data_IF_163218554663
#
_entry.id   IF_163218554663
#
_cell.length_a   1.000
_cell.length_b   1.000
_cell.length_c   1.000
_cell.angle_alpha   90.00
_cell.angle_beta   90.00
_cell.angle_gamma   90.00
#
_symmetry.space_group_name_H-M   'P 1'
#
loop_
_entity.id
_entity.type
_entity.pdbx_description
1 polymer ?
#
# COMPACT_ATOMS: atom_id res chain seq x y z
N UNK A 1 55.79 54.81 -23.99
CA UNK A 1 54.47 54.41 -23.49
C UNK A 1 54.21 53.48 -23.42
N UNK A 2 54.56 52.17 -23.03
CA UNK A 2 53.71 50.86 -22.86
C UNK A 2 54.12 49.99 -21.61
N UNK A 3 52.99 50.77 -20.92
CA UNK A 3 52.73 50.19 -19.27
C UNK A 3 51.26 50.09 -18.51
N UNK A 4 49.72 50.28 -18.86
CA UNK A 4 49.20 50.44 -18.82
C UNK A 4 48.20 49.52 -19.22
N UNK A 5 48.33 48.32 -20.03
CA UNK A 5 47.24 47.12 -20.42
C UNK A 5 47.68 46.14 -19.30
N UNK A 6 47.76 45.71 -18.82
CA UNK A 6 48.34 44.63 -18.21
C UNK A 6 47.50 44.76 -16.29
N UNK A 7 47.17 45.39 -16.01
CA UNK A 7 46.18 45.37 -15.01
C UNK A 7 44.84 44.91 -14.69
N UNK A 8 44.02 45.56 -16.02
CA UNK A 8 42.53 45.01 -16.58
C UNK A 8 42.37 43.61 -16.60
N UNK A 9 43.04 43.14 -17.44
CA UNK A 9 42.93 41.64 -16.97
C UNK A 9 42.75 40.56 -16.61
N UNK A 10 44.07 40.89 -15.73
CA UNK A 10 43.99 39.89 -14.61
C UNK A 10 43.05 40.16 -13.04
N UNK A 11 42.10 41.50 -13.13
CA UNK A 11 41.08 41.69 -12.19
C UNK A 11 39.67 41.31 -13.02
N UNK A 12 39.73 41.52 -14.65
CA UNK A 12 38.90 40.80 -15.32
C UNK A 12 38.70 39.10 -15.01
N UNK A 13 40.02 38.29 -15.45
CA UNK A 13 40.17 37.14 -15.05
C UNK A 13 39.69 36.58 -13.70
N UNK A 14 39.94 37.25 -12.39
CA UNK A 14 39.37 36.98 -11.20
C UNK A 14 38.43 37.51 -10.68
N UNK A 15 37.57 38.12 -11.10
CA UNK A 15 36.14 38.49 -11.04
C UNK A 15 35.39 36.90 -12.01
N UNK A 16 35.80 36.38 -13.23
CA UNK A 16 34.96 35.57 -13.83
C UNK A 16 35.30 34.12 -13.44
N UNK A 17 36.09 33.72 -12.33
CA UNK A 17 36.42 32.64 -11.74
C UNK A 17 35.92 32.89 -10.00
N UNK A 18 35.59 33.87 -9.69
CA UNK A 18 35.34 33.75 -8.40
C UNK A 18 33.64 33.68 -8.61
N UNK A 19 33.00 34.51 -10.34
CA UNK A 19 31.39 33.91 -10.47
C UNK A 19 31.37 32.92 -10.78
N UNK A 20 32.08 31.25 -11.46
CA UNK A 20 32.04 30.40 -11.52
C UNK A 20 31.94 29.28 -10.58
N UNK A 21 33.05 29.85 -9.43
CA UNK A 21 33.06 28.99 -8.09
C UNK A 21 31.65 29.00 -7.35
N UNK A 22 30.81 30.06 -7.09
CA UNK A 22 29.50 30.69 -6.66
C UNK A 22 28.34 29.82 -7.34
N UNK A 23 28.84 29.89 -9.04
CA UNK A 23 27.60 28.74 -9.77
C UNK A 23 27.66 27.48 -9.08
N UNK A 24 28.61 26.84 -8.92
CA UNK A 24 29.42 25.54 -8.33
C UNK A 24 28.22 25.11 -7.10
N UNK A 25 28.99 26.26 -6.05
CA UNK A 25 28.76 25.74 -4.94
C UNK A 25 27.52 26.00 -5.04
N UNK A 26 26.44 26.96 -5.59
CA UNK A 26 25.00 26.84 -5.39
C UNK A 26 24.34 25.52 -6.03
N UNK A 27 25.02 25.01 -7.10
CA UNK A 27 24.58 24.16 -7.57
C UNK A 27 24.72 22.45 -6.85
N UNK A 28 25.70 22.28 -6.25
CA UNK A 28 26.07 21.49 -5.23
C UNK A 28 24.91 21.43 -3.96
N UNK A 29 24.66 22.51 -3.54
CA UNK A 29 23.61 22.30 -2.50
C UNK A 29 22.32 22.10 -2.62
N UNK A 30 21.56 22.59 -3.72
CA UNK A 30 20.72 22.25 -4.57
C UNK A 30 20.64 20.57 -4.54
N UNK A 31 21.56 20.14 -5.20
CA UNK A 31 21.53 18.96 -5.66
C UNK A 31 21.76 17.97 -4.56
N UNK A 32 22.26 18.53 -3.49
CA UNK A 32 22.39 17.65 -2.11
C UNK A 32 20.85 17.89 -1.63
N UNK A 33 20.32 18.94 -1.37
CA UNK A 33 19.12 19.30 -0.97
C UNK A 33 18.18 18.15 -1.42
N UNK A 34 18.21 18.05 -3.15
CA UNK A 34 17.28 17.21 -3.85
C UNK A 34 17.81 15.50 -3.29
N UNK A 35 19.09 15.13 -3.37
CA UNK A 35 19.26 14.10 -2.76
C UNK A 35 18.19 13.45 -1.41
N UNK A 36 18.79 14.50 -0.26
CA UNK A 36 17.95 14.46 1.06
C UNK A 36 16.46 14.19 0.64
N UNK A 37 16.23 14.88 0.11
CA UNK A 37 14.71 14.71 -0.15
C UNK A 37 14.25 13.75 -0.54
N UNK A 38 15.12 13.00 -1.88
CA UNK A 38 14.90 11.33 -2.45
C UNK A 38 15.09 10.18 -1.67
N UNK A 39 15.83 10.75 -0.74
CA UNK A 39 16.45 9.88 0.16
C UNK A 39 15.47 10.13 1.50
N UNK A 40 14.86 10.67 2.63
CA UNK A 40 13.98 11.00 3.11
C UNK A 40 12.46 10.11 2.35
N UNK A 41 12.05 10.45 1.47
CA UNK A 41 10.86 9.97 0.84
C UNK A 41 11.12 8.05 0.36
N UNK A 42 12.84 7.47 -0.09
CA UNK A 42 12.60 6.21 -0.11
C UNK A 42 12.34 5.22 1.33
N UNK A 43 12.66 6.46 2.36
CA UNK A 43 13.09 5.97 3.70
C UNK A 43 11.87 5.79 4.36
N UNK A 44 10.98 6.65 4.09
CA UNK A 44 9.44 6.87 4.37
C UNK A 44 8.78 5.41 3.50
N UNK A 45 8.56 5.52 2.46
CA UNK A 45 8.38 4.51 1.44
C UNK A 45 8.81 2.82 2.02
N UNK A 46 9.66 2.85 2.35
CA UNK A 46 9.98 1.70 3.43
C UNK A 46 9.33 1.70 4.51
N UNK A 47 9.84 2.34 5.43
CA UNK A 47 8.55 2.36 6.74
C UNK A 47 7.29 1.96 6.67
N UNK A 48 6.71 2.22 5.29
CA UNK A 48 5.12 2.02 4.92
C UNK A 48 5.28 0.93 4.32
N UNK A 49 6.09 0.28 3.88
CA UNK A 49 5.76 -1.34 3.48
C UNK A 49 6.42 -1.77 4.33
N UNK A 50 7.25 -1.06 5.61
CA UNK A 50 7.06 -2.45 6.61
C UNK A 50 5.83 -2.43 7.49
N UNK A 51 5.39 -1.45 8.12
CA UNK A 51 4.33 -1.12 8.38
C UNK A 51 3.08 -2.11 7.72
N UNK A 52 2.85 -2.06 6.54
CA UNK A 52 2.16 -2.98 5.69
C UNK A 52 2.08 -4.54 5.89
N UNK A 53 3.54 -4.81 6.14
CA UNK A 53 4.08 -6.14 5.83
C UNK A 53 3.43 -6.87 7.04
N UNK A 54 4.06 -5.67 8.75
CA UNK A 54 3.32 -6.14 9.24
C UNK A 54 1.88 -6.68 9.62
N UNK A 55 1.29 -5.83 9.16
CA UNK A 55 -0.23 -6.14 8.97
C UNK A 55 -0.48 -7.26 8.69
N UNK A 56 -0.19 -7.32 7.57
CA UNK A 56 -0.75 -8.83 6.79
C UNK A 56 -0.23 -10.07 7.80
N UNK A 57 0.85 -10.05 8.08
CA UNK A 57 1.76 -11.21 9.36
C UNK A 57 0.66 -11.30 10.41
N UNK A 58 0.27 -9.78 10.65
CA UNK A 58 -0.83 -10.04 12.27
C UNK A 58 -2.05 -10.96 11.37
N UNK A 59 -2.38 -10.90 10.47
CA UNK A 59 -3.54 -11.23 10.16
C UNK A 59 -3.62 -12.34 10.13
N UNK A 60 -2.34 -12.77 9.30
CA UNK A 60 -2.12 -14.45 9.11
C UNK A 60 -1.92 -15.20 10.41
N UNK A 61 -1.69 -14.35 11.65
CA UNK A 61 -1.55 -15.38 12.85
C UNK A 61 -2.86 -14.94 13.60
N UNK A 62 -3.97 -14.75 12.56
CA UNK A 62 -5.19 -14.27 13.47
C UNK A 62 -5.36 -12.76 14.73
N UNK A 63 -4.46 -12.04 14.81
CA UNK A 63 -4.55 -11.32 15.90
C UNK A 63 -5.47 -10.38 15.39
N UNK A 64 -6.40 -9.86 15.84
CA UNK A 64 -7.62 -9.33 16.00
C UNK A 64 -6.54 -7.95 16.79
N UNK A 65 -5.64 -7.61 17.49
CA UNK A 65 -5.27 -6.92 18.17
C UNK A 65 -4.68 -5.36 17.15
N UNK A 66 -4.30 -6.27 15.78
CA UNK A 66 -3.83 -5.37 14.75
C UNK A 66 -4.43 -4.27 14.59
N UNK A 67 -6.23 -4.30 14.30
CA UNK A 67 -7.13 -3.49 14.52
C UNK A 67 -6.66 -2.22 14.77
N UNK A 68 -6.26 -2.54 16.47
CA UNK A 68 -6.58 -1.51 17.54
C UNK A 68 -5.28 -0.46 17.03
N UNK A 69 -4.26 -1.55 17.33
CA UNK A 69 -2.63 -0.96 17.15
C UNK A 69 -2.21 -0.45 16.07
N UNK A 70 -2.41 -0.75 14.58
CA UNK A 70 -1.89 -0.42 13.37
C UNK A 70 -2.62 0.42 12.56
N UNK A 71 -4.06 0.59 12.58
CA UNK A 71 -4.90 1.23 12.02
C UNK A 71 -5.74 2.22 12.52
N UNK A 72 -5.92 3.47 11.88
CA UNK A 72 -6.40 4.80 12.19
C UNK A 72 -7.77 4.46 12.94
N UNK A 73 -8.01 5.26 14.04
CA UNK A 73 -9.41 5.05 14.46
C UNK A 73 -10.34 5.39 13.61
N UNK A 74 -10.09 6.61 12.49
CA UNK A 74 -10.82 7.09 11.63
C UNK A 74 -10.98 6.15 10.27
N UNK A 75 -10.46 5.10 10.32
CA UNK A 75 -10.31 4.43 9.22
C UNK A 75 -11.31 3.91 8.49
N UNK A 76 -10.95 3.63 7.19
CA UNK A 76 -12.30 3.25 6.01
C UNK A 76 -11.46 1.75 4.97
N UNK A 77 -12.20 1.13 5.06
CA UNK A 77 -11.75 -0.08 4.44
C UNK A 77 -13.32 -0.05 3.01
N UNK A 78 -12.43 0.08 1.98
CA UNK A 78 -13.41 -0.11 0.84
C UNK A 78 -13.16 -1.32 -0.30
N UNK A 79 -14.73 -2.34 0.24
CA UNK A 79 -14.81 -3.77 -0.53
C UNK A 79 -16.15 -3.75 -1.08
N UNK A 80 -15.95 -3.91 -1.96
CA UNK A 80 -15.44 -3.80 -3.34
C UNK A 80 -14.50 -2.51 -3.46
N UNK A 81 -12.97 -2.74 -4.18
CA UNK A 81 -13.03 -1.09 -3.84
C UNK A 81 -13.66 0.08 -4.07
N UNK A 82 -14.56 0.26 -5.49
CA UNK A 82 -15.92 0.93 -5.60
C UNK A 82 -16.46 1.61 -4.69
N UNK A 83 -16.67 0.57 -3.46
CA UNK A 83 -17.67 0.67 -2.56
C UNK A 83 -17.66 2.47 -2.16
N UNK A 84 -18.77 3.08 -2.13
CA UNK A 84 -18.12 4.71 -1.62
C UNK A 84 -18.57 4.44 -0.37
N UNK A 85 -19.32 3.40 0.34
CA UNK A 85 -19.40 3.36 1.60
C UNK A 85 -17.95 2.90 2.01
N UNK A 86 -17.52 2.83 2.53
CA UNK A 86 -15.94 2.33 3.21
C UNK A 86 -16.68 1.51 4.99
N UNK A 87 -15.69 0.56 5.22
CA UNK A 87 -16.54 -0.21 6.62
C UNK A 87 -15.35 0.04 7.21
N UNK A 88 -15.90 0.52 8.58
CA UNK A 88 -15.26 0.61 9.92
C UNK A 88 -14.01 -0.26 9.76
N UNK A 89 -13.07 -0.14 10.95
CA UNK A 89 -11.72 -0.81 11.15
C UNK A 89 -12.84 -1.97 12.57
N UNK A 90 -13.95 -1.83 13.01
CA UNK A 90 -14.52 -2.78 14.00
C UNK A 90 -15.66 -3.83 12.60
N UNK A 91 -15.63 -3.47 11.31
CA UNK A 91 -16.87 -4.21 10.57
C UNK A 91 -15.82 -5.00 9.63
N UNK A 92 -14.86 -4.40 9.41
CA UNK A 92 -13.44 -5.31 8.95
C UNK A 92 -13.05 -6.44 9.92
N UNK A 93 -12.70 -5.82 10.90
CA UNK A 93 -12.41 -6.75 12.15
C UNK A 93 -13.54 -8.31 12.39
N UNK A 94 -14.71 -7.48 12.19
CA UNK A 94 -15.89 -8.65 12.02
C UNK A 94 -15.73 -9.37 10.99
N UNK A 95 -15.58 -9.11 9.79
CA UNK A 95 -15.24 -9.63 8.51
C UNK A 95 -14.03 -10.44 8.70
N UNK A 96 -12.90 -10.38 8.64
CA UNK A 96 -12.49 -11.25 8.88
C UNK A 96 -12.40 -12.15 9.72
N UNK A 97 -12.99 -12.19 10.94
CA UNK A 97 -13.54 -13.21 12.21
C UNK A 97 -14.39 -14.24 11.35
N UNK A 98 -15.27 -13.75 10.48
CA UNK A 98 -16.18 -14.65 9.80
C UNK A 98 -15.44 -15.34 8.79
N UNK A 99 -14.44 -15.04 8.02
CA UNK A 99 -13.04 -15.65 7.04
C UNK A 99 -12.64 -16.53 8.11
N UNK A 100 -12.41 -16.35 8.71
CA UNK A 100 -11.25 -16.99 9.64
C UNK A 100 -12.27 -18.34 10.10
N UNK A 101 -13.28 -17.82 10.87
CA UNK A 101 -14.23 -19.12 11.01
C UNK A 101 -15.10 -20.10 10.07
N UNK A 102 -14.64 -19.53 8.81
CA UNK A 102 -15.28 -20.54 7.51
C UNK A 102 -13.86 -21.51 6.75
N UNK A 103 -12.81 -20.61 6.85
CA UNK A 103 -11.28 -21.04 6.55
C UNK A 103 -10.64 -20.71 7.71
N UNK A 104 -10.58 -21.32 8.56
CA UNK A 104 -9.29 -21.62 10.13
C UNK A 104 -8.04 -21.72 9.67
N UNK A 105 -7.13 -22.20 8.41
CA UNK A 105 -5.93 -22.65 7.77
C UNK A 105 -5.32 -21.00 6.86
N UNK A 106 -6.77 -19.78 6.61
CA UNK A 106 -6.64 -19.26 5.92
C UNK A 106 -5.00 -18.30 5.82
N UNK A 107 -4.21 -17.93 4.55
CA UNK A 107 -3.58 -17.21 4.88
C UNK A 107 -3.78 -16.25 3.57
N UNK A 108 -2.63 -14.99 3.68
CA UNK A 108 -2.43 -13.88 2.83
C UNK A 108 -0.62 -14.13 2.51
N UNK A 109 -0.46 -14.40 0.69
CA UNK A 109 1.24 -14.78 0.46
C UNK A 109 0.72 -13.52 -0.06
N UNK A 110 1.85 -12.66 0.02
CA UNK A 110 2.12 -11.20 -0.27
C UNK A 110 2.80 -11.71 -1.84
N UNK A 111 2.97 -11.43 -2.76
CA UNK A 111 3.59 -11.81 -3.84
C UNK A 111 4.60 -10.32 -4.31
N UNK A 112 3.62 -8.94 -4.44
CA UNK A 112 4.48 -8.30 -4.88
C UNK A 112 4.45 -6.71 -4.04
N UNK A 113 5.15 -6.09 -3.96
CA UNK A 113 4.66 -4.52 -2.76
C UNK A 113 5.31 -3.48 -3.82
N UNK A 114 4.72 -2.21 -3.86
CA UNK A 114 5.24 -0.91 -3.97
C UNK A 114 4.82 -0.08 -3.02
N UNK A 115 5.68 0.62 -2.85
CA UNK A 115 5.15 2.58 -2.09
C UNK A 115 5.47 3.39 -3.36
N UNK A 116 4.50 4.57 -2.79
CA UNK A 116 4.80 5.86 -3.24
C UNK A 116 4.07 6.80 -2.52
N UNK A 117 5.25 7.35 -1.70
CA UNK A 117 5.05 8.69 -0.76
C UNK A 117 4.05 7.66 0.43
N UNK A 118 2.70 8.43 0.93
CA UNK A 118 2.41 7.47 1.48
C UNK A 118 0.77 6.26 1.37
N UNK A 119 1.07 5.59 -0.02
CA UNK A 119 0.32 4.92 -0.25
C UNK A 119 1.13 3.74 -0.96
N UNK A 120 0.57 2.27 -0.15
CA UNK A 120 1.19 1.13 -0.53
C UNK A 120 0.44 0.31 -1.47
N UNK A 121 0.74 -0.44 -2.50
CA UNK A 121 0.03 -1.68 -3.16
C UNK A 121 0.71 -2.70 -3.00
N UNK A 122 0.08 -3.64 -2.54
CA UNK A 122 -0.03 -4.99 -2.31
C UNK A 122 0.00 -6.12 -3.15
N UNK A 123 -0.06 -6.67 -4.19
CA UNK A 123 -0.28 -8.19 -4.86
C UNK A 123 -0.72 -9.36 -3.70
N UNK A 124 -1.56 -9.74 -3.49
CA UNK A 124 -1.43 -11.14 -2.71
C UNK A 124 -2.12 -12.26 -3.49
N UNK A 125 -2.18 -13.48 -2.77
CA UNK A 125 -2.95 -14.80 -3.41
C UNK A 125 -3.55 -15.18 -1.34
N UNK A 126 -4.20 -15.19 -1.36
CA UNK A 126 -5.45 -15.52 -0.47
C UNK A 126 -6.07 -16.80 -0.35
N UNK A 127 -6.31 -18.04 0.91
CA UNK A 127 -6.72 -19.19 0.24
C UNK A 127 -7.36 -19.77 1.72
N UNK A 128 -7.72 -20.25 1.81
CA UNK A 128 -7.63 -21.66 2.64
C UNK A 128 -8.55 -22.97 2.44
N UNK A 129 -8.54 -24.06 3.51
CA UNK A 129 -10.18 -24.70 3.28
C UNK A 129 -11.17 -24.45 4.07
N UNK A 130 -12.09 -24.76 3.44
CA UNK A 130 -13.87 -24.16 3.97
C UNK A 130 -13.92 -25.68 4.67
N UNK A 131 -14.03 -25.25 5.96
CA UNK A 131 -14.48 -26.29 7.31
C UNK A 131 -14.92 -25.61 7.85
N UNK A 132 -15.73 -24.37 8.42
CA UNK A 132 -16.44 -23.84 9.06
C UNK A 132 -17.48 -22.99 8.25
N UNK A 133 -18.41 -22.70 8.74
CA UNK A 133 -19.66 -22.11 7.89
C UNK A 133 -19.18 -20.42 7.60
N UNK A 134 -19.66 -19.95 6.04
CA UNK A 134 -19.12 -19.09 5.26
C UNK A 134 -20.50 -18.54 4.86
N UNK A 135 -20.75 -16.77 5.47
CA UNK A 135 -22.21 -16.75 4.47
C UNK A 135 -23.10 -17.38 4.34
N UNK A 136 -23.69 -18.41 5.18
CA UNK A 136 -25.06 -19.13 5.58
C UNK A 136 -24.71 -20.71 4.41
N UNK A 137 -23.04 -20.76 3.37
CA UNK A 137 -22.66 -21.97 3.08
C UNK A 137 -21.96 -22.79 4.23
N UNK A 138 -22.58 -24.06 4.34
CA UNK A 138 -21.77 -24.94 5.08
C UNK A 138 -20.82 -25.78 4.29
N UNK A 139 -19.88 -26.14 5.65
CA UNK A 139 -18.62 -26.45 4.96
C UNK A 139 -18.61 -27.26 3.91
N UNK A 140 -17.46 -27.21 3.00
CA UNK A 140 -17.13 -28.22 1.80
C UNK A 140 -15.97 -29.16 1.97
N UNK A 141 -15.69 -28.80 2.69
CA UNK A 141 -14.14 -29.57 2.60
C UNK A 141 -12.97 -29.46 1.67
N UNK A 142 -13.56 -28.43 1.03
CA UNK A 142 -13.12 -28.18 -0.42
C UNK A 142 -11.84 -26.64 -0.16
N UNK A 143 -10.34 -26.89 -0.86
CA UNK A 143 -9.60 -25.92 -0.53
C UNK A 143 -9.73 -24.68 -1.94
N UNK A 144 -9.66 -23.55 -1.45
CA UNK A 144 -9.97 -22.11 -2.17
C UNK A 144 -8.90 -21.41 -2.52
N UNK A 145 -8.41 -20.63 -3.47
CA UNK A 145 -7.01 -19.74 -3.38
C UNK A 145 -7.75 -18.90 -4.57
N UNK A 146 -7.60 -17.66 -4.29
CA UNK A 146 -7.73 -16.06 -5.15
C UNK A 146 -6.86 -15.35 -4.89
N UNK A 147 -6.39 -14.91 -6.06
CA UNK A 147 -5.35 -13.10 -6.00
C UNK A 147 -6.39 -11.86 -5.80
N UNK A 148 -5.63 -11.17 -4.84
CA UNK A 148 -6.42 -9.52 -4.89
C UNK A 148 -5.06 -8.37 -4.97
N UNK A 149 -5.97 -7.32 -4.92
CA UNK A 149 -4.95 -5.99 -4.85
C UNK A 149 -5.17 -5.28 -3.35
N UNK A 150 -3.93 -4.87 -3.07
CA UNK A 150 -5.18 -4.06 -1.81
C UNK A 150 -3.95 -3.00 -1.93
N UNK A 151 -4.82 -1.43 -1.55
CA UNK A 151 -4.18 -0.38 -1.97
C UNK A 151 -4.71 0.52 -0.45
N UNK A 152 -3.78 0.92 0.23
CA UNK A 152 -3.56 0.99 1.97
C UNK A 152 -2.78 2.90 1.65
N UNK A 153 -3.51 3.49 2.70
CA UNK A 153 -2.90 5.06 2.69
C UNK A 153 -2.39 4.68 3.99
N UNK A 154 -0.95 5.60 4.27
CA UNK A 154 -0.49 5.72 5.74
C UNK A 154 -0.48 6.97 6.12
N UNK A 155 -1.02 7.17 7.37
CA UNK A 155 -1.22 8.54 8.03
C UNK A 155 -0.56 8.21 9.30
N UNK A 156 0.20 9.10 9.87
CA UNK A 156 0.88 9.24 11.08
C UNK A 156 1.02 7.66 11.83
N UNK A 157 2.24 6.57 10.41
CA UNK A 157 2.29 5.80 10.92
C UNK A 157 0.84 4.35 11.12
N UNK A 158 0.16 4.81 10.68
CA UNK A 158 -1.08 3.86 10.79
C UNK A 158 -2.05 3.84 9.49
N UNK A 159 -2.21 2.98 9.14
CA UNK A 159 -3.36 2.71 7.87
C UNK A 159 -4.76 3.50 7.59
N UNK A 160 -4.85 4.82 7.28
CA UNK A 160 -6.33 5.38 7.67
C UNK A 160 -6.64 4.99 6.43
N UNK A 161 -6.54 4.59 5.39
CA UNK A 161 -7.50 3.95 4.66
C UNK A 161 -7.21 2.83 3.62
N UNK A 162 -7.92 2.26 3.38
CA UNK A 162 -7.86 0.96 2.10
C UNK A 162 -8.90 0.22 1.16
N UNK A 163 -8.63 -0.14 0.18
CA UNK A 163 -9.30 -0.05 -0.82
C UNK A 163 -8.72 -1.69 -1.58
N UNK A 164 -9.52 -2.71 -1.73
CA UNK A 164 -9.49 -3.79 -1.93
C UNK A 164 -10.71 -4.77 -3.31
N UNK A 165 -10.14 -5.60 -4.13
CA UNK A 165 -10.32 -6.27 -4.61
C UNK A 165 -9.93 -7.60 -4.87
N UNK A 166 -10.74 -8.63 -4.69
CA UNK A 166 -9.99 -10.01 -5.08
C UNK A 166 -11.32 -10.88 -5.72
N UNK A 167 -10.70 -11.63 -6.34
CA UNK A 167 -11.59 -12.89 -7.21
C UNK A 167 -12.78 -13.42 -6.54
N UNK A 168 -13.70 -12.52 -5.69
CA UNK A 168 -14.91 -12.99 -5.33
C UNK A 168 -15.60 -14.38 -6.06
N UNK A 169 -15.62 -13.86 -7.46
CA UNK A 169 -15.94 -14.74 -8.14
C UNK A 169 -15.83 -16.66 -8.65
N UNK A 170 -14.58 -16.36 -8.29
CA UNK A 170 -13.65 -17.64 -8.63
C UNK A 170 -13.45 -18.18 -7.52
N UNK A 171 -13.53 -17.63 -6.23
CA UNK A 171 -13.66 -17.64 -4.89
C UNK A 171 -14.86 -18.92 -4.59
N UNK A 172 -16.03 -18.34 -4.87
CA UNK A 172 -17.13 -18.71 -4.69
C UNK A 172 -17.63 -20.34 -5.63
N UNK A 173 -16.84 -19.84 -7.08
CA UNK A 173 -17.23 -20.83 -8.05
C UNK A 173 -16.09 -22.50 -7.44
N UNK A 174 -14.88 -22.30 -6.92
CA UNK A 174 -14.54 -22.88 -5.81
C UNK A 174 -14.82 -24.10 -4.80
N UNK A 175 -16.18 -22.83 -4.00
CA UNK A 175 -16.60 -23.32 -3.53
C UNK A 175 -17.92 -24.14 -3.87
N UNK A 176 -18.26 -24.31 -5.30
CA UNK A 176 -19.27 -25.10 -5.58
C UNK A 176 -20.43 -24.28 -5.63
N UNK A 177 -20.26 -22.79 -6.01
CA UNK A 177 -21.22 -22.04 -6.76
C UNK A 177 -21.27 -21.88 -7.71
N UNK A 178 -22.90 -21.55 -8.77
CA UNK A 178 -22.68 -21.59 -10.03
C UNK A 178 -23.63 -20.36 -10.01
N UNK A 179 -23.48 -19.39 -11.16
CA UNK A 179 -24.13 -17.83 -11.46
C UNK A 179 -25.19 -18.15 -12.31
N UNK A 180 -26.53 -18.14 -11.58
CA UNK A 180 -27.41 -17.84 -12.82
C UNK A 180 -28.02 -16.76 -12.73
N UNK A 181 -28.60 -16.66 -14.24
CA UNK A 181 -28.96 -15.55 -14.50
C UNK A 181 -30.70 -14.99 -13.71
N UNK A 182 -30.40 -13.77 -13.16
CA UNK A 182 -31.62 -13.23 -12.54
C UNK A 182 -32.74 -13.38 -13.26
N UNK A 183 -33.96 -14.35 -13.09
CA UNK A 183 -35.24 -14.83 -14.07
C UNK A 183 -35.65 -13.28 -14.09
N UNK A 184 -35.95 -12.78 -15.32
CA UNK A 184 -37.17 -11.03 -15.51
C UNK A 184 -37.80 -11.52 -15.18
N UNK A 185 -38.19 -10.57 -14.09
CA UNK A 185 -39.34 -9.79 -13.56
C UNK A 185 -40.31 -10.08 -14.63
N UNK A 186 -41.24 -11.07 -14.82
CA UNK A 186 -42.59 -11.07 -15.68
C UNK A 186 -43.61 -9.54 -14.69
N UNK A 187 -43.82 -8.60 -15.69
CA UNK A 187 -44.35 -7.34 -15.10
C UNK A 187 -45.43 -7.96 -15.21
#
# INVERSE_FOLDING_TARGET
>A
MKKSMRKGSVLALSGLVLCLCFSIACQDKEAQSELEKFRAQAALEQQNMALVTKVFDELNKKNTGVYQELYAPDYGWHFPSNNPKGLTREEEEGFSKMLWAGFPDMRYDLKEMVARGDKVMVRFITGGTHTGEYQGLPPTGKKVEASGMWIGQVTDGKIANAKEDFDVLGWMQQLGMELKPIAAKTK
#
